data_IF_417221028973
#
_entry.id   IF_417221028973
#
_cell.length_a   1.000
_cell.length_b   1.000
_cell.length_c   1.000
_cell.angle_alpha   90.00
_cell.angle_beta   90.00
_cell.angle_gamma   90.00
#
_symmetry.space_group_name_H-M   'P 1'
#
loop_
_entity.id
_entity.type
_entity.pdbx_description
1 polymer ?
#
# COMPACT_ATOMS: atom_id res chain seq x y z
N UNK A 1 4.44 -34.53 -6.67
CA UNK A 1 4.01 -34.20 -5.02
C UNK A 1 3.47 -35.01 -4.71
N UNK A 2 4.07 -35.71 -3.18
CA UNK A 2 3.20 -36.29 -2.28
C UNK A 2 1.97 -36.09 -2.03
N UNK A 3 1.00 -36.49 -2.23
CA UNK A 3 -0.37 -36.15 -1.44
C UNK A 3 -0.54 -36.18 0.14
N UNK A 4 -1.13 -35.47 0.90
CA UNK A 4 -0.86 -35.26 1.88
C UNK A 4 -1.97 -36.30 2.60
N UNK A 5 -1.60 -37.63 3.72
CA UNK A 5 -2.30 -38.41 4.66
C UNK A 5 -3.83 -37.25 5.13
N UNK A 6 -4.94 -37.97 5.37
CA UNK A 6 -5.60 -37.98 6.23
C UNK A 6 -5.17 -37.39 7.48
N UNK A 7 -4.20 -38.13 8.35
CA UNK A 7 -4.05 -37.52 9.93
C UNK A 7 -3.05 -36.44 9.27
N UNK A 8 -2.51 -36.16 8.23
CA UNK A 8 -1.77 -34.81 8.21
C UNK A 8 -2.54 -33.79 8.31
N UNK A 9 -3.24 -34.13 7.49
CA UNK A 9 -5.02 -32.87 6.94
C UNK A 9 -5.77 -32.17 8.14
N UNK A 10 -5.76 -33.53 9.26
CA UNK A 10 -6.13 -33.26 10.52
C UNK A 10 -5.56 -32.25 11.45
N UNK A 11 -4.18 -32.17 11.27
CA UNK A 11 -2.96 -31.77 12.34
C UNK A 11 -2.89 -30.41 11.44
N UNK A 12 -2.72 -30.38 10.41
CA UNK A 12 -3.34 -29.00 9.39
C UNK A 12 -3.92 -28.40 9.62
N UNK A 13 -5.50 -28.70 9.75
CA UNK A 13 -6.80 -27.96 9.91
C UNK A 13 -6.47 -27.21 10.99
N UNK A 14 -5.63 -27.21 12.11
CA UNK A 14 -5.60 -25.92 13.70
C UNK A 14 -4.81 -24.83 12.57
N UNK A 15 -3.56 -25.11 12.72
CA UNK A 15 -2.85 -24.15 12.18
C UNK A 15 -3.57 -23.73 10.98
N UNK A 16 -4.55 -24.28 9.91
CA UNK A 16 -4.99 -23.14 8.70
C UNK A 16 -6.00 -22.36 9.24
N UNK A 17 -6.55 -22.63 10.42
CA UNK A 17 -7.66 -22.12 11.10
C UNK A 17 -7.06 -20.68 11.69
N UNK A 18 -6.12 -21.12 12.38
CA UNK A 18 -5.20 -20.23 13.11
C UNK A 18 -4.38 -19.33 12.15
N UNK A 19 -4.44 -19.26 10.70
CA UNK A 19 -3.69 -18.75 9.95
C UNK A 19 -2.37 -19.04 9.86
N UNK A 20 -1.89 -19.75 10.93
CA UNK A 20 -0.50 -20.58 10.69
C UNK A 20 0.06 -21.36 10.03
N UNK A 21 -1.12 -21.98 9.02
CA UNK A 21 -0.55 -23.26 7.80
C UNK A 21 0.57 -22.57 6.92
N UNK A 22 1.70 -22.85 6.70
CA UNK A 22 2.36 -22.41 5.42
C UNK A 22 1.72 -22.53 3.89
N UNK A 23 1.85 -21.68 3.06
CA UNK A 23 1.20 -21.47 2.02
C UNK A 23 1.49 -22.83 0.96
N UNK A 24 3.09 -23.36 1.25
CA UNK A 24 3.50 -24.38 0.51
C UNK A 24 2.51 -25.49 0.72
N UNK A 25 1.75 -25.69 1.81
CA UNK A 25 0.98 -26.75 2.80
C UNK A 25 -0.66 -26.97 2.66
N UNK A 26 -0.81 -25.24 2.02
CA UNK A 26 -2.80 -25.23 1.91
C UNK A 26 -3.13 -25.56 0.80
N UNK A 27 -1.84 -25.27 -0.36
CA UNK A 27 -2.48 -26.06 -1.40
C UNK A 27 -2.66 -27.58 -1.31
N UNK A 28 -1.91 -28.38 -0.44
CA UNK A 28 -1.60 -29.32 -0.49
C UNK A 28 -3.13 -29.93 0.73
N UNK A 29 -3.37 -29.36 1.26
CA UNK A 29 -4.72 -29.14 2.00
C UNK A 29 -6.12 -29.12 1.41
N UNK A 30 -6.24 -28.10 0.89
CA UNK A 30 -6.99 -28.01 -0.21
C UNK A 30 -7.30 -28.71 -1.36
N UNK A 31 -6.12 -29.76 -2.18
CA UNK A 31 -6.11 -30.76 -3.19
C UNK A 31 -7.17 -31.82 -2.44
N UNK A 32 -6.56 -31.79 -0.65
CA UNK A 32 -6.60 -33.31 -0.48
C UNK A 32 -8.33 -32.96 -0.09
N UNK A 33 -8.43 -32.19 0.35
CA UNK A 33 -10.06 -31.73 0.77
C UNK A 33 -10.91 -31.71 -0.50
N UNK A 34 -10.47 -31.29 -1.42
CA UNK A 34 -10.89 -31.76 -3.26
C UNK A 34 -11.19 -33.36 -3.31
N UNK A 35 -10.59 -34.04 -2.71
CA UNK A 35 -10.59 -35.11 -3.21
C UNK A 35 -11.04 -36.54 -1.54
N UNK A 36 -11.14 -35.80 -0.72
CA UNK A 36 -11.19 -36.82 0.73
C UNK A 36 -12.85 -35.88 1.37
N UNK A 37 -14.12 -36.58 0.82
CA UNK A 37 -15.42 -36.28 1.73
C UNK A 37 -15.31 -36.27 3.26
N UNK A 38 -14.80 -36.93 4.00
CA UNK A 38 -14.33 -36.81 5.44
C UNK A 38 -13.76 -35.60 5.94
N UNK A 39 -12.33 -35.35 5.10
CA UNK A 39 -11.67 -34.11 5.76
C UNK A 39 -12.37 -32.96 5.36
N UNK A 40 -13.43 -33.07 4.03
CA UNK A 40 -14.00 -32.23 3.80
C UNK A 40 -15.37 -31.39 4.76
N UNK A 41 -15.55 -32.70 5.15
CA UNK A 41 -17.11 -32.75 6.06
C UNK A 41 -16.43 -32.42 7.14
N UNK A 42 -15.51 -32.78 7.84
CA UNK A 42 -14.72 -32.70 9.42
C UNK A 42 -14.84 -30.97 8.82
N UNK A 43 -13.75 -30.29 8.07
CA UNK A 43 -13.65 -28.72 7.87
C UNK A 43 -14.61 -28.11 8.02
N UNK A 44 -15.97 -28.46 7.17
CA UNK A 44 -16.73 -27.37 6.86
C UNK A 44 -17.65 -27.60 8.88
N UNK A 45 -17.71 -28.75 9.37
CA UNK A 45 -17.74 -28.25 10.25
C UNK A 45 -17.69 -27.53 11.53
N UNK A 46 -16.31 -27.52 11.09
CA UNK A 46 -15.32 -26.32 12.06
C UNK A 46 -15.16 -25.22 11.98
N UNK A 47 -15.92 -25.06 10.57
CA UNK A 47 -16.10 -23.48 9.76
C UNK A 47 -17.72 -23.70 10.55
N UNK A 48 -18.41 -24.42 10.34
CA UNK A 48 -19.95 -23.75 11.13
C UNK A 48 -19.67 -23.39 12.62
N UNK A 49 -18.94 -24.29 13.34
CA UNK A 49 -18.29 -24.18 14.84
C UNK A 49 -17.74 -22.84 15.36
N UNK A 50 -16.89 -22.08 14.13
CA UNK A 50 -16.71 -21.20 14.35
C UNK A 50 -17.39 -19.54 14.17
N UNK A 51 -18.35 -20.15 12.99
CA UNK A 51 -19.49 -19.15 12.66
C UNK A 51 -20.34 -19.16 13.74
N UNK A 52 -20.75 -20.17 14.49
CA UNK A 52 -21.42 -19.90 15.76
C UNK A 52 -20.72 -19.21 16.82
N UNK A 53 -19.67 -19.30 17.26
CA UNK A 53 -18.92 -18.82 18.35
C UNK A 53 -18.31 -17.56 17.66
N UNK A 54 -18.23 -17.24 17.15
CA UNK A 54 -18.15 -15.62 16.23
C UNK A 54 -19.37 -15.12 16.79
N UNK A 55 -21.07 -15.40 16.58
CA UNK A 55 -22.30 -14.36 17.33
C UNK A 55 -22.40 -14.62 18.54
N UNK A 56 -21.22 -15.26 19.18
CA UNK A 56 -21.44 -15.21 20.92
C UNK A 56 -21.52 -13.58 21.02
N UNK A 57 -22.07 -12.97 21.79
CA UNK A 57 -22.07 -11.63 22.17
C UNK A 57 -20.93 -11.41 23.19
N UNK A 58 -19.79 -10.34 21.99
CA UNK A 58 -18.60 -10.23 22.98
C UNK A 58 -19.45 -9.32 24.36
N UNK A 59 -19.09 -10.02 25.57
CA UNK A 59 -19.26 -9.33 26.60
C UNK A 59 -18.56 -8.27 26.80
N UNK A 60 -18.76 -6.68 26.49
CA UNK A 60 -18.06 -5.90 26.77
C UNK A 60 -17.25 -5.35 28.03
N UNK A 61 -16.21 -5.30 28.13
CA UNK A 61 -16.06 -4.63 29.62
C UNK A 61 -16.76 -3.85 30.19
N UNK A 62 -17.26 -3.53 31.80
CA UNK A 62 -17.87 -2.36 32.33
C UNK A 62 -17.37 -1.21 31.68
N UNK A 63 -17.79 0.41 31.49
CA UNK A 63 -17.12 1.39 31.41
C UNK A 63 -16.01 1.65 32.63
N UNK A 64 -16.03 1.14 33.77
CA UNK A 64 -15.36 1.28 34.34
C UNK A 64 -13.81 0.29 34.48
N UNK A 65 -13.97 -1.06 33.76
CA UNK A 65 -12.91 -1.53 33.49
C UNK A 65 -11.43 -0.48 32.79
N UNK A 66 -12.31 0.73 31.70
CA UNK A 66 -11.38 1.31 30.69
C UNK A 66 -10.89 2.32 31.81
N UNK A 67 -11.82 2.84 32.82
CA UNK A 67 -11.23 3.95 33.34
C UNK A 67 -10.44 3.81 34.40
N UNK A 68 -10.36 2.40 35.25
CA UNK A 68 -9.45 1.85 35.78
C UNK A 68 -8.13 1.66 35.10
N UNK A 69 -8.08 0.95 33.94
CA UNK A 69 -6.72 0.71 32.80
C UNK A 69 -6.07 1.78 32.95
N UNK A 70 -6.87 3.23 32.14
CA UNK A 70 -6.44 4.18 32.01
C UNK A 70 -5.29 4.94 32.96
N UNK A 71 -6.61 5.03 34.22
CA UNK A 71 -5.67 5.10 35.79
C UNK A 71 -4.68 4.28 36.06
N UNK A 72 -4.24 3.32 35.66
CA UNK A 72 -3.14 2.33 36.29
C UNK A 72 -2.14 2.79 35.35
N UNK A 73 -2.29 3.15 33.70
CA UNK A 73 -1.36 3.15 32.64
C UNK A 73 -0.88 4.47 32.70
N UNK A 74 -1.70 5.45 33.43
CA UNK A 74 -1.05 6.64 33.58
C UNK A 74 -0.55 7.25 35.15
N UNK A 75 -0.37 5.86 35.70
CA UNK A 75 0.09 6.20 37.19
C UNK A 75 1.35 5.58 36.94
N UNK A 76 1.58 4.44 35.85
CA UNK A 76 2.83 3.73 35.67
C UNK A 76 3.47 4.53 35.03
N UNK A 77 3.30 5.09 33.92
CA UNK A 77 3.91 5.91 32.62
C UNK A 77 4.31 7.38 34.23
N UNK A 78 3.68 7.52 34.98
CA UNK A 78 4.12 8.81 36.15
C UNK A 78 5.24 8.48 36.40
N UNK A 79 4.91 7.05 37.19
CA UNK A 79 6.19 6.49 38.02
C UNK A 79 7.61 6.06 37.40
N UNK A 80 7.67 6.06 35.73
CA UNK A 80 8.46 5.38 34.83
C UNK A 80 8.85 6.96 35.04
N UNK A 81 8.62 7.85 34.90
CA UNK A 81 8.95 9.47 34.64
C UNK A 81 9.75 9.79 35.82
N UNK A 82 9.17 9.30 36.99
CA UNK A 82 9.57 10.22 38.11
C UNK A 82 10.78 9.34 38.49
N UNK A 83 10.52 7.92 38.17
CA UNK A 83 12.14 7.42 38.75
C UNK A 83 13.40 7.74 37.18
N UNK A 84 12.71 7.81 36.15
CA UNK A 84 13.76 8.95 34.85
C UNK A 84 14.32 10.04 35.75
N UNK A 85 13.54 10.88 36.18
CA UNK A 85 14.02 12.17 36.59
C UNK A 85 15.35 11.68 38.01
N UNK A 86 15.09 10.91 38.92
CA UNK A 86 15.80 11.20 40.10
C UNK A 86 16.59 10.46 39.73
N UNK A 87 17.01 9.26 38.95
CA UNK A 87 17.92 8.72 37.98
C UNK A 87 18.67 9.73 37.39
N UNK A 88 18.67 10.78 37.18
CA UNK A 88 19.24 11.84 36.06
C UNK A 88 19.82 13.17 37.46
N UNK A 89 19.23 13.16 38.66
CA UNK A 89 19.84 14.06 39.39
C UNK A 89 20.91 13.45 40.28
N UNK A 90 21.11 12.01 40.39
CA UNK A 90 22.42 10.81 40.82
C UNK A 90 23.33 10.89 40.15
N UNK A 91 23.47 11.62 39.00
CA UNK A 91 24.86 11.66 37.97
C UNK A 91 25.00 12.78 37.76
N UNK A 92 25.24 14.26 38.30
CA UNK A 92 26.00 15.08 38.23
C UNK A 92 26.72 14.96 39.55
N UNK A 93 28.37 14.23 39.00
CA UNK A 93 29.55 14.27 39.23
C UNK A 93 30.22 15.68 39.22
N UNK A 94 29.75 16.88 40.14
CA UNK A 94 30.83 17.98 39.88
C UNK A 94 32.05 17.44 39.33
N UNK A 95 32.44 17.77 38.21
CA UNK A 95 33.73 17.62 38.32
C UNK A 95 34.47 18.68 38.34
N UNK A 96 35.08 19.32 39.41
CA UNK A 96 35.35 20.63 39.80
C UNK A 96 36.97 20.52 39.26
N UNK A 97 37.85 20.06 38.35
CA UNK A 97 39.19 20.30 37.83
C UNK A 97 39.70 21.47 36.91
N UNK A 98 40.21 22.99 36.85
CA UNK A 98 40.78 23.52 36.47
C UNK A 98 42.12 22.57 35.91
N UNK A 99 42.18 22.51 34.66
CA UNK A 99 43.35 22.33 33.59
C UNK A 99 43.87 20.82 33.67
N UNK A 100 43.11 20.01 32.90
CA UNK A 100 43.78 18.91 32.37
C UNK A 100 43.18 18.30 30.92
N UNK A 101 44.27 17.72 30.30
CA UNK A 101 43.52 17.70 29.05
C UNK A 101 43.02 16.40 28.63
N UNK A 102 41.72 16.50 27.98
CA UNK A 102 41.14 14.64 28.11
C UNK A 102 41.17 14.28 27.12
N UNK A 103 41.78 13.33 26.75
CA UNK A 103 41.44 12.26 25.58
C UNK A 103 40.41 11.33 25.65
N UNK A 104 39.05 11.52 25.13
CA UNK A 104 38.04 10.61 25.10
C UNK A 104 38.25 9.21 24.47
N UNK A 105 38.05 8.46 24.86
CA UNK A 105 37.69 6.55 24.86
C UNK A 105 36.48 6.96 24.69
N UNK A 106 35.85 6.53 23.58
CA UNK A 106 34.44 6.89 23.44
C UNK A 106 33.75 4.89 23.84
N UNK A 107 33.17 4.54 25.02
CA UNK A 107 32.57 3.45 25.23
C UNK A 107 31.10 3.02 24.63
N UNK A 108 31.04 2.21 23.36
CA UNK A 108 29.56 2.24 23.01
C UNK A 108 29.34 0.68 23.68
N UNK A 109 28.48 1.10 24.71
CA UNK A 109 27.12 -0.18 25.33
C UNK A 109 26.13 1.48 25.59
N UNK A 110 25.30 1.44 24.68
CA UNK A 110 23.75 1.80 24.89
C UNK A 110 23.64 3.41 25.32
N UNK A 111 23.20 3.81 24.99
CA UNK A 111 22.29 5.34 24.57
C UNK A 111 21.64 5.76 23.61
N UNK A 112 20.14 5.64 23.82
CA UNK A 112 19.50 6.36 23.05
C UNK A 112 19.53 7.52 23.24
N UNK A 113 20.15 8.85 22.32
CA UNK A 113 20.34 9.84 22.78
C UNK A 113 19.36 11.24 21.95
N UNK A 114 18.31 11.27 22.71
CA UNK A 114 16.92 12.12 22.17
C UNK A 114 17.37 13.35 21.88
N UNK A 115 17.76 14.00 21.00
CA UNK A 115 18.36 15.72 20.88
C UNK A 115 17.18 16.27 20.32
N UNK A 116 16.95 17.46 21.81
CA UNK A 116 15.91 18.63 20.90
C UNK A 116 16.79 19.53 20.87
N UNK A 117 16.63 20.04 19.74
CA UNK A 117 17.27 21.36 19.45
C UNK A 117 16.20 22.25 19.41
N UNK A 118 16.31 22.97 20.32
CA UNK A 118 15.98 24.59 20.51
C UNK A 118 15.90 25.87 19.47
N UNK A 119 14.96 26.19 19.18
CA UNK A 119 15.01 26.86 17.76
C UNK A 119 14.64 28.52 18.64
N UNK A 120 15.77 29.44 19.10
CA UNK A 120 16.00 30.39 19.09
C UNK A 120 16.00 31.67 17.87
N UNK A 121 14.54 32.09 17.65
CA UNK A 121 14.11 33.18 16.56
C UNK A 121 15.40 34.51 16.77
N UNK A 122 16.20 34.72 15.65
CA UNK A 122 17.01 35.81 15.57
C UNK A 122 16.33 37.07 15.57
N UNK A 123 16.22 37.91 15.98
CA UNK A 123 15.81 39.20 15.57
C UNK A 123 16.31 40.19 14.17
N UNK A 124 15.47 40.58 13.57
CA UNK A 124 16.07 41.14 12.30
C UNK A 124 16.34 42.54 12.59
N UNK A 125 17.51 42.78 11.56
CA UNK A 125 17.86 44.18 12.37
C UNK A 125 19.54 44.28 11.86
N UNK A 126 19.89 44.07 10.87
CA UNK A 126 21.41 45.03 10.20
C UNK A 126 21.60 44.55 8.85
N UNK A 127 22.17 45.92 7.95
CA UNK A 127 22.31 45.73 6.75
C UNK A 127 23.51 44.93 6.13
N UNK A 128 23.55 44.31 5.19
CA UNK A 128 24.47 43.97 3.93
C UNK A 128 25.52 44.79 3.60
N UNK A 129 26.79 44.12 3.85
CA UNK A 129 28.20 44.81 3.44
C UNK A 129 28.60 43.85 2.11
N UNK A 130 28.67 45.12 1.00
CA UNK A 130 29.49 44.48 -0.15
C UNK A 130 30.32 43.84 0.00
N UNK A 131 30.36 42.52 -0.88
CA UNK A 131 31.93 41.80 -1.59
C UNK A 131 32.77 42.93 -2.39
N UNK A 132 34.05 42.53 -1.99
CA UNK A 132 35.15 43.30 -2.88
C UNK A 132 35.53 41.73 -3.59
N UNK A 133 36.04 42.27 -4.98
CA UNK A 133 36.89 41.37 -5.33
C UNK A 133 37.97 40.93 -5.48
N UNK A 134 38.57 39.59 -5.91
CA UNK A 134 39.89 39.80 -5.89
C UNK A 134 40.22 37.83 -6.20
N UNK A 135 40.66 37.89 -7.34
CA UNK A 135 41.69 36.45 -7.22
C UNK A 135 41.48 35.23 -8.47
N UNK A 136 41.72 36.13 -9.55
CA UNK A 136 42.52 35.48 -10.60
C UNK A 136 43.61 34.15 -10.53
N UNK A 137 43.32 33.04 -10.91
CA UNK A 137 43.94 32.08 -11.08
C UNK A 137 44.49 31.38 -12.28
N UNK A 138 45.33 31.45 -13.01
CA UNK A 138 45.50 30.40 -14.67
C UNK A 138 45.92 29.15 -13.96
N UNK A 139 45.05 28.50 -14.16
CA UNK A 139 45.91 26.66 -14.31
C UNK A 139 46.16 26.48 -15.13
N UNK A 140 47.10 25.96 -15.16
CA UNK A 140 48.35 25.44 -16.99
C UNK A 140 47.54 23.82 -17.41
N UNK A 141 47.90 23.55 -17.85
CA UNK A 141 47.28 22.43 -18.68
C UNK A 141 48.64 22.05 -19.25
N UNK A 142 48.67 20.50 -18.45
CA UNK A 142 49.94 19.66 -18.94
C UNK A 142 49.24 18.75 -19.79
N UNK A 143 49.99 18.69 -21.90
CA UNK A 143 50.68 17.99 -22.23
C UNK A 143 49.89 16.13 -22.18
N UNK A 144 49.50 15.77 -23.34
CA UNK A 144 49.13 14.54 -23.81
C UNK A 144 50.59 13.93 -24.06
N UNK A 145 50.56 12.22 -23.77
CA UNK A 145 51.21 11.31 -24.52
C UNK A 145 50.64 10.50 -25.55
N UNK A 146 51.31 10.53 -26.99
CA UNK A 146 51.38 9.75 -27.64
C UNK A 146 51.27 8.16 -27.52
N UNK A 147 50.80 7.14 -27.97
CA UNK A 147 51.18 6.01 -28.65
C UNK A 147 51.76 4.87 -27.99
N UNK A 148 50.67 3.62 -27.91
CA UNK A 148 50.92 2.50 -27.92
C UNK A 148 49.52 1.67 -28.58
N UNK A 149 50.03 1.67 -29.98
CA UNK A 149 49.38 0.26 -30.80
C UNK A 149 49.44 -1.34 -30.28
N UNK A 150 48.20 -2.02 -30.14
CA UNK A 150 48.61 -3.18 -29.90
C UNK A 150 48.26 -3.81 -31.56
N UNK A 151 49.19 -4.57 -31.59
CA UNK A 151 49.07 -5.51 -33.05
C UNK A 151 47.81 -6.34 -33.17
N UNK A 152 47.61 -6.33 -34.48
CA UNK A 152 46.35 -7.28 -34.68
C UNK A 152 46.26 -8.64 -34.55
N UNK A 153 45.97 -9.32 -33.75
CA UNK A 153 45.97 -10.99 -33.50
C UNK A 153 44.77 -11.38 -34.73
N UNK A 154 44.64 -11.75 -35.97
CA UNK A 154 43.88 -12.71 -36.84
C UNK A 154 43.61 -13.59 -35.90
N UNK A 155 41.87 -13.66 -35.62
CA UNK A 155 40.84 -14.66 -35.01
C UNK A 155 39.96 -14.60 -35.96
N UNK A 156 39.74 -16.53 -36.36
CA UNK A 156 39.43 -16.72 -37.46
C UNK A 156 37.76 -16.29 -37.14
N UNK A 157 37.48 -15.39 -38.27
CA UNK A 157 35.95 -15.18 -38.42
C UNK A 157 34.97 -16.53 -38.98
N UNK A 158 34.17 -17.16 -38.23
CA UNK A 158 33.42 -17.89 -38.40
C UNK A 158 31.86 -17.87 -37.42
N UNK A 159 32.22 -17.38 -35.88
CA UNK A 159 31.38 -17.39 -35.03
C UNK A 159 29.98 -15.97 -34.96
N UNK A 160 30.60 -14.85 -36.07
CA UNK A 160 29.45 -13.63 -36.09
C UNK A 160 28.34 -13.49 -36.35
N UNK A 161 27.31 -14.14 -36.96
CA UNK A 161 25.91 -14.43 -37.61
C UNK A 161 25.25 -14.66 -36.26
N UNK A 162 25.39 -15.41 -35.33
CA UNK A 162 24.70 -16.29 -34.29
C UNK A 162 24.44 -15.43 -33.06
N UNK A 163 25.73 -14.70 -32.78
CA UNK A 163 25.61 -13.62 -31.94
C UNK A 163 24.68 -12.61 -32.16
N UNK A 164 24.81 -11.77 -33.50
CA UNK A 164 24.04 -10.83 -33.77
C UNK A 164 22.48 -11.03 -33.88
N UNK A 165 22.04 -12.38 -34.28
CA UNK A 165 20.97 -12.67 -34.11
C UNK A 165 20.18 -13.01 -32.85
N UNK A 166 20.83 -13.37 -31.91
CA UNK A 166 20.43 -13.18 -30.41
C UNK A 166 20.58 -11.91 -29.56
N UNK A 167 21.31 -11.22 -30.22
CA UNK A 167 21.02 -9.44 -29.74
C UNK A 167 19.93 -8.97 -30.34
N UNK A 168 19.90 -9.38 -31.24
CA UNK A 168 18.70 -8.74 -31.78
C UNK A 168 17.39 -8.95 -31.57
N UNK A 169 17.59 -10.74 -31.48
CA UNK A 169 16.18 -11.39 -30.68
C UNK A 169 15.69 -10.64 -29.38
N UNK A 170 16.88 -10.05 -28.70
CA UNK A 170 16.60 -9.82 -27.18
C UNK A 170 16.52 -8.42 -27.33
N UNK A 171 16.98 -7.42 -27.91
CA UNK A 171 16.55 -6.38 -28.19
C UNK A 171 15.38 -5.95 -28.67
N UNK A 172 14.55 -6.78 -29.96
CA UNK A 172 13.03 -6.57 -30.22
C UNK A 172 12.06 -7.03 -29.35
N UNK A 173 12.50 -8.54 -28.19
CA UNK A 173 11.22 -8.52 -26.94
C UNK A 173 11.26 -7.64 -26.31
N UNK A 174 13.13 -7.16 -25.49
CA UNK A 174 12.67 -5.81 -24.95
C UNK A 174 12.15 -4.16 -24.79
N UNK A 175 11.95 -3.97 -26.68
CA UNK A 175 10.95 -3.34 -27.17
C UNK A 175 9.71 -3.76 -27.37
N UNK A 176 9.33 -4.59 -27.53
CA UNK A 176 7.58 -5.65 -27.52
C UNK A 176 7.33 -4.76 -26.16
N UNK A 177 8.23 -5.38 -24.66
CA UNK A 177 7.82 -4.89 -23.35
C UNK A 177 7.60 -3.38 -23.30
N UNK A 178 8.92 -3.09 -23.64
CA UNK A 178 8.78 -1.43 -23.45
C UNK A 178 7.73 -0.42 -24.20
N UNK A 179 7.07 -0.88 -25.33
CA UNK A 179 6.09 -0.11 -26.06
C UNK A 179 4.53 -0.44 -25.63
N UNK A 180 4.39 -1.97 -25.11
CA UNK A 180 3.19 -2.08 -24.22
C UNK A 180 3.34 -1.40 -22.94
N UNK A 181 4.29 -1.26 -22.20
CA UNK A 181 4.31 -0.28 -21.27
C UNK A 181 3.95 1.36 -21.03
N UNK A 182 4.18 1.90 -22.72
CA UNK A 182 4.04 3.21 -22.97
C UNK A 182 2.60 3.52 -23.30
N UNK A 183 1.79 2.48 -24.35
CA UNK A 183 0.97 2.61 -24.30
C UNK A 183 -0.36 2.71 -23.31
N UNK A 184 0.42 2.19 -22.16
CA UNK A 184 -0.82 2.88 -21.05
C UNK A 184 -0.32 3.68 -20.04
N UNK A 185 0.21 4.79 -20.18
CA UNK A 185 1.17 5.65 -18.95
C UNK A 185 0.18 7.30 -19.15
N UNK A 186 -0.88 7.48 -20.04
CA UNK A 186 -1.50 8.90 -20.01
C UNK A 186 -2.53 9.07 -20.01
N UNK A 187 -3.53 8.11 -19.89
CA UNK A 187 -5.42 8.66 -19.77
C UNK A 187 -5.30 8.02 -18.58
N UNK A 188 -4.60 7.68 -17.92
CA UNK A 188 -4.77 7.10 -16.29
C UNK A 188 -5.05 8.26 -15.47
N UNK A 189 -3.63 9.18 -15.65
CA UNK A 189 -4.00 10.72 -14.83
C UNK A 189 -5.25 11.23 -15.09
N UNK A 190 -5.41 11.16 -16.36
CA UNK A 190 -7.06 11.90 -16.79
C UNK A 190 -8.27 11.13 -16.02
N UNK A 191 -8.28 10.24 -15.84
CA UNK A 191 -9.54 9.80 -15.40
C UNK A 191 -9.58 9.71 -13.36
N UNK A 192 -8.79 10.54 -13.13
CA UNK A 192 -9.02 11.27 -11.74
C UNK A 192 -9.79 11.69 -11.16
N UNK A 193 -11.10 12.31 -12.27
CA UNK A 193 -12.18 12.56 -12.41
C UNK A 193 -13.25 11.42 -12.20
N UNK A 194 -13.06 10.13 -11.64
CA UNK A 194 -14.21 8.98 -12.20
C UNK A 194 -15.20 8.96 -11.06
N UNK A 195 -14.78 9.59 -9.84
CA UNK A 195 -16.18 9.89 -8.64
C UNK A 195 -16.59 10.99 -9.24
N UNK A 196 -15.78 11.91 -9.65
CA UNK A 196 -16.68 13.64 -10.09
C UNK A 196 -17.72 12.85 -11.36
N UNK A 197 -17.80 12.37 -11.65
CA UNK A 197 -18.73 11.64 -13.20
C UNK A 197 -20.03 10.88 -12.71
N UNK A 198 -19.64 10.08 -11.33
CA UNK A 198 -20.73 9.20 -10.96
C UNK A 198 -22.06 10.00 -10.63
N UNK A 199 -23.45 10.02 -11.93
CA UNK A 199 -24.33 10.03 -11.63
C UNK A 199 -25.20 9.42 -10.60
N UNK A 200 -25.68 10.07 -9.51
CA UNK A 200 -26.27 10.02 -8.44
C UNK A 200 -27.41 10.84 -7.76
N UNK A 201 -28.25 9.99 -7.09
CA UNK A 201 -29.33 10.74 -6.22
C UNK A 201 -28.80 10.41 -4.83
N UNK A 202 -28.00 9.75 -4.67
CA UNK A 202 -27.34 9.67 -2.95
C UNK A 202 -25.82 10.57 -3.32
N UNK A 203 -25.28 10.65 -2.26
CA UNK A 203 -24.07 11.60 -2.15
C UNK A 203 -22.93 10.15 -2.21
N UNK A 204 -22.29 10.63 -2.58
CA UNK A 204 -20.81 9.90 -2.22
C UNK A 204 -20.49 8.62 -1.17
N UNK A 205 -20.28 9.86 -0.18
CA UNK A 205 -20.91 9.00 1.45
C UNK A 205 -21.41 7.97 1.66
N UNK A 206 -22.76 8.68 0.87
CA UNK A 206 -24.21 7.05 1.30
C UNK A 206 -23.87 5.74 0.11
N UNK A 207 -23.35 6.36 -0.82
CA UNK A 207 -22.52 5.25 -2.01
C UNK A 207 -21.76 4.44 -0.85
N UNK A 208 -20.60 5.14 -0.48
CA UNK A 208 -19.32 4.21 -0.04
C UNK A 208 -19.74 3.73 1.57
N UNK A 209 -20.82 4.07 2.27
CA UNK A 209 -21.39 3.30 3.04
C UNK A 209 -21.92 2.15 2.58
N UNK A 210 -22.22 2.02 1.86
CA UNK A 210 -23.34 0.62 1.07
C UNK A 210 -21.97 0.25 0.54
N UNK A 211 -21.07 0.13 0.02
CA UNK A 211 -19.66 -0.41 -0.13
C UNK A 211 -19.14 -1.15 1.13
N UNK A 212 -19.02 -2.48 0.93
CA UNK A 212 -18.91 -2.84 1.84
C UNK A 212 -17.24 -2.62 2.19
N UNK A 213 -17.25 -1.88 3.46
CA UNK A 213 -15.74 -1.26 4.09
C UNK A 213 -14.57 -2.53 4.02
N UNK A 214 -13.38 -1.87 3.28
CA UNK A 214 -12.36 -3.04 3.67
C UNK A 214 -11.78 -3.11 5.37
N UNK A 215 -12.20 -2.31 5.60
CA UNK A 215 -11.83 -2.45 7.01
C UNK A 215 -12.51 -3.63 8.32
N UNK A 216 -13.90 -4.36 7.06
CA UNK A 216 -13.85 -5.40 7.75
C UNK A 216 -13.23 -6.78 7.38
N UNK A 217 -12.43 -7.84 8.19
CA UNK A 217 -11.52 -8.18 8.17
C UNK A 217 -12.21 -9.51 6.95
N UNK A 218 -11.96 -9.35 5.81
CA UNK A 218 -12.14 -10.04 4.65
C UNK A 218 -11.93 -11.88 4.98
N UNK A 219 -12.17 -12.78 4.86
CA UNK A 219 -11.94 -13.87 4.85
C UNK A 219 -10.23 -14.36 3.87
N UNK A 220 -9.45 -14.00 4.72
CA UNK A 220 -8.36 -13.94 4.01
C UNK A 220 -7.80 -14.49 3.14
N UNK A 221 -8.39 -15.02 1.73
CA UNK A 221 -8.31 -15.66 0.85
C UNK A 221 -7.68 -15.20 -0.24
N UNK A 222 -6.16 -14.69 -0.35
CA UNK A 222 -5.71 -14.55 -1.95
C UNK A 222 -4.25 -14.23 -1.76
N UNK A 223 -3.54 -12.75 -2.32
CA UNK A 223 -2.92 -12.54 -2.27
C UNK A 223 -2.14 -11.95 -1.01
N UNK A 224 -2.55 -12.92 0.48
CA UNK A 224 -2.49 -12.67 1.70
C UNK A 224 -1.27 -13.53 1.82
N UNK A 225 -1.06 -14.72 1.05
CA UNK A 225 0.81 -15.40 0.62
C UNK A 225 1.54 -14.34 0.57
N UNK A 226 1.34 -13.23 0.10
CA UNK A 226 2.01 -12.67 -0.44
C UNK A 226 1.59 -10.69 0.29
N UNK A 227 2.03 -10.45 1.66
CA UNK A 227 2.09 -9.53 2.11
C UNK A 227 1.54 -7.90 1.29
N UNK A 228 2.97 -7.66 0.80
CA UNK A 228 3.17 -6.50 0.13
C UNK A 228 2.31 -6.11 -0.99
N UNK A 229 1.85 -7.35 -1.89
CA UNK A 229 1.00 -7.30 -3.03
C UNK A 229 -0.33 -6.55 -2.23
N UNK A 230 -1.16 -7.28 -1.35
CA UNK A 230 -2.22 -6.96 -0.85
C UNK A 230 -2.17 -5.85 -0.43
N UNK A 231 -0.93 -5.42 0.28
CA UNK A 231 -0.93 -3.81 1.18
C UNK A 231 -1.31 -2.91 0.04
N UNK A 232 -0.68 -3.01 -1.42
CA UNK A 232 -0.75 -2.50 -2.39
C UNK A 232 -2.17 -1.99 -3.00
N UNK A 233 -3.07 -3.11 -2.93
CA UNK A 233 -4.50 -2.93 -3.47
C UNK A 233 -5.35 -2.44 -2.60
N UNK A 234 -4.75 -2.69 -0.89
CA UNK A 234 -5.60 -2.03 0.39
C UNK A 234 -5.22 -0.45 0.24
N UNK A 235 -4.24 0.02 -0.10
CA UNK A 235 -3.71 1.37 -0.06
C UNK A 235 -4.23 2.03 -1.38
N UNK A 236 -4.75 1.59 -2.10
CA UNK A 236 -5.15 1.91 -3.61
C UNK A 236 -6.88 2.26 -2.94
N UNK A 237 -6.96 1.36 -2.96
CA UNK A 237 -8.57 1.64 -2.75
C UNK A 237 -9.00 2.33 -1.05
N UNK A 238 -8.36 2.37 0.32
CA UNK A 238 -8.13 3.08 0.87
C UNK A 238 -7.58 4.98 0.58
N UNK A 239 -7.27 4.97 -0.88
CA UNK A 239 -7.63 6.18 -1.47
C UNK A 239 -8.00 6.77 -1.66
N UNK A 240 -8.97 6.10 -2.96
CA UNK A 240 -10.59 6.10 -3.36
C UNK A 240 -11.84 6.52 -2.37
N UNK A 241 -11.63 5.25 -1.05
CA UNK A 241 -12.38 5.53 -0.42
C UNK A 241 -12.46 7.36 0.68
N UNK A 242 -11.27 7.58 1.15
CA UNK A 242 -11.46 8.60 1.43
C UNK A 242 -11.41 9.97 0.77
N UNK A 243 -11.16 9.63 -0.34
CA UNK A 243 -11.73 10.67 -1.62
C UNK A 243 -12.97 10.66 -1.51
N UNK A 244 -13.93 9.83 -1.79
CA UNK A 244 -15.15 9.82 -1.63
C UNK A 244 -15.69 10.49 -0.51
N UNK A 245 -15.37 10.17 0.77
CA UNK A 245 -15.21 11.13 2.05
C UNK A 245 -15.35 12.69 1.86
N UNK A 246 -13.93 12.97 1.73
CA UNK A 246 -13.47 14.23 1.33
C UNK A 246 -14.99 14.79 0.40
N UNK A 247 -15.10 14.37 -0.45
CA UNK A 247 -15.62 14.81 -1.70
C UNK A 247 -17.15 15.16 -1.08
N UNK A 248 -17.94 14.68 0.17
CA UNK A 248 -18.93 14.95 0.60
C UNK A 248 -18.85 15.75 2.14
N UNK A 249 -17.90 16.07 2.31
CA UNK A 249 -17.57 16.40 3.71
C UNK A 249 -17.88 15.84 5.25
N UNK A 250 -17.43 14.68 5.42
CA UNK A 250 -18.23 13.38 6.15
C UNK A 250 -16.76 13.68 7.21
N UNK A 251 -16.64 14.06 8.17
CA UNK A 251 -15.23 14.41 8.93
C UNK A 251 -14.81 13.24 9.67
N UNK A 252 -15.68 12.11 10.08
CA UNK A 252 -15.42 11.26 10.82
C UNK A 252 -14.90 9.76 10.21
N UNK A 253 -15.40 9.84 9.43
CA UNK A 253 -15.09 8.19 8.26
C UNK A 253 -14.16 8.93 7.45
N UNK A 254 -13.72 10.63 6.96
CA UNK A 254 -12.33 10.53 6.35
C UNK A 254 -11.27 10.32 7.60
N UNK A 255 -11.31 10.96 8.45
CA UNK A 255 -10.39 10.55 9.33
C UNK A 255 -9.84 9.41 9.88
N UNK A 256 -10.93 8.57 9.84
CA UNK A 256 -10.65 6.92 10.41
C UNK A 256 -10.29 6.57 8.92
N UNK A 257 -10.26 6.80 7.97
CA UNK A 257 -9.99 5.81 6.58
C UNK A 257 -8.19 6.84 6.28
N UNK A 258 -7.91 8.36 6.62
CA UNK A 258 -6.90 8.90 6.67
C UNK A 258 -5.71 7.95 7.99
N UNK A 259 -6.81 7.52 8.96
CA UNK A 259 -5.32 6.91 9.88
C UNK A 259 -5.29 5.61 9.86
N UNK A 260 -6.30 4.82 8.95
CA UNK A 260 -5.91 3.49 7.97
C UNK A 260 -4.78 3.21 7.11
N UNK A 261 -5.17 4.49 5.76
CA UNK A 261 -3.91 4.79 4.46
C UNK A 261 -2.67 5.13 5.36
N UNK A 262 -2.09 5.62 6.41
CA UNK A 262 -1.09 5.94 7.14
C UNK A 262 -0.41 4.78 7.69
N UNK A 263 -1.21 3.64 8.34
CA UNK A 263 -0.91 2.75 8.87
C UNK A 263 -0.50 1.87 7.96
N UNK A 264 -1.30 1.82 6.56
CA UNK A 264 -0.81 0.95 5.28
C UNK A 264 0.50 0.96 4.91
N UNK A 265 0.69 2.43 4.80
CA UNK A 265 1.89 3.19 4.26
C UNK A 265 3.27 3.15 5.17
N UNK A 266 2.47 3.24 6.15
CA UNK A 266 4.07 3.03 7.28
C UNK A 266 4.63 1.71 7.34
N UNK A 267 3.69 0.61 7.10
CA UNK A 267 4.21 -0.52 6.68
C UNK A 267 4.60 -0.99 5.53
N UNK A 268 4.74 -0.29 4.63
CA UNK A 268 5.49 -0.39 3.45
C UNK A 268 7.22 -0.79 3.43
N UNK A 269 7.62 -1.57 2.67
CA UNK A 269 9.36 -1.75 2.76
C UNK A 269 10.23 -0.37 2.71
N UNK A 270 9.78 0.48 1.54
CA UNK A 270 10.09 2.06 1.76
C UNK A 270 9.03 3.01 1.82
N UNK A 271 8.72 3.13 3.24
CA UNK A 271 7.89 4.23 3.54
C UNK A 271 7.65 5.51 2.83
N UNK A 272 6.36 6.12 2.25
CA UNK A 272 6.55 6.97 1.81
C UNK A 272 6.30 8.63 2.35
N UNK A 273 7.48 8.76 2.96
CA UNK A 273 7.35 9.93 4.01
C UNK A 273 6.39 11.09 3.40
N UNK A 274 6.73 11.49 2.81
CA UNK A 274 6.24 13.15 1.76
C UNK A 274 4.38 12.61 1.69
N UNK A 275 3.65 11.16 1.74
CA UNK A 275 2.59 10.86 1.43
C UNK A 275 1.96 11.26 3.24
N UNK A 276 2.62 10.53 3.94
CA UNK A 276 2.34 10.57 5.35
C UNK A 276 2.32 11.59 5.62
N UNK A 277 3.38 12.60 5.03
CA UNK A 277 3.02 13.70 5.82
C UNK A 277 2.19 14.58 5.13
N UNK A 278 1.49 14.28 4.17
CA UNK A 278 0.63 15.11 3.49
C UNK A 278 -0.68 14.36 4.01
N UNK A 279 -0.87 13.31 4.16
CA UNK A 279 -2.12 12.50 4.84
C UNK A 279 -2.16 13.67 6.21
N UNK A 280 -1.05 13.35 6.94
CA UNK A 280 -0.82 14.40 8.35
C UNK A 280 -1.32 15.63 8.34
N UNK A 281 -1.01 15.95 7.07
CA UNK A 281 -1.20 17.54 7.09
C UNK A 281 -3.20 18.15 6.51
N UNK A 282 -3.76 17.23 5.95
CA UNK A 282 -4.91 16.70 5.49
C UNK A 282 -5.44 16.78 6.80
N UNK A 283 -5.43 15.91 7.76
CA UNK A 283 -6.14 15.59 8.80
C UNK A 283 -5.87 16.63 9.61
N UNK A 284 -4.81 17.44 9.82
CA UNK A 284 -4.72 18.44 11.12
C UNK A 284 -5.71 19.77 10.84
N UNK A 285 -6.36 19.71 9.32
CA UNK A 285 -6.83 21.29 8.47
C UNK A 285 -8.62 20.95 8.32
N UNK A 286 -8.92 19.48 8.88
CA UNK A 286 -10.09 19.38 8.78
C UNK A 286 -11.37 20.21 9.18
N UNK A 287 -11.71 20.83 9.49
CA UNK A 287 -12.20 22.03 9.99
C UNK A 287 -13.69 22.76 9.07
N UNK A 288 -13.65 22.67 8.14
CA UNK A 288 -14.27 23.84 6.90
C UNK A 288 -14.81 23.07 6.00
N UNK A 289 -16.04 23.22 5.51
CA UNK A 289 -16.07 23.11 4.12
C UNK A 289 -15.27 22.71 2.90
N UNK A 290 -14.60 24.03 2.77
CA UNK A 290 -13.52 24.50 2.06
C UNK A 290 -12.32 23.48 2.18
N UNK A 291 -12.08 23.13 3.76
CA UNK A 291 -10.80 22.24 3.87
C UNK A 291 -11.49 20.77 3.17
N UNK A 292 -12.49 20.80 3.25
CA UNK A 292 -12.76 19.22 2.23
C UNK A 292 -12.28 19.13 0.73
N UNK A 293 -12.77 20.15 0.23
CA UNK A 293 -12.41 20.20 -1.22
C UNK A 293 -10.63 20.12 -1.68
N UNK A 294 -10.32 20.94 -0.72
CA UNK A 294 -8.92 21.22 -0.75
C UNK A 294 -8.60 19.71 -0.35
N UNK A 295 -8.76 18.83 0.51
CA UNK A 295 -8.25 17.57 0.91
C UNK A 295 -8.63 16.93 -0.48
N UNK A 296 -9.77 17.01 -0.90
CA UNK A 296 -9.92 15.94 -1.99
C UNK A 296 -8.79 16.01 -3.14
N UNK A 297 -9.07 17.29 -3.55
CA UNK A 297 -8.10 17.85 -4.28
C UNK A 297 -6.03 17.25 -3.86
N UNK A 298 -6.04 16.80 -2.76
CA UNK A 298 -4.60 16.75 -2.31
C UNK A 298 -4.53 15.64 -2.44
N UNK A 299 -5.58 14.84 -1.65
CA UNK A 299 -5.38 13.00 -1.88
C UNK A 299 -5.72 12.74 -3.14
N UNK A 300 -6.27 13.42 -4.41
CA UNK A 300 -5.60 13.17 -5.43
C UNK A 300 -4.68 13.03 -6.12
N UNK A 301 -3.83 13.99 -5.34
CA UNK A 301 -2.36 14.39 -5.92
C UNK A 301 -1.33 13.53 -5.32
N UNK A 302 -1.80 13.08 -4.13
CA UNK A 302 -1.23 11.88 -3.20
C UNK A 302 -0.95 10.74 -3.75
N UNK A 303 -2.30 10.43 -4.50
CA UNK A 303 -2.91 9.09 -5.06
C UNK A 303 -1.35 8.60 -6.05
N UNK A 304 -1.94 10.37 -7.39
CA UNK A 304 -0.97 9.89 -8.07
C UNK A 304 0.69 9.84 -7.87
N UNK A 305 0.97 10.77 -6.89
CA UNK A 305 2.60 10.44 -6.19
C UNK A 305 3.21 9.33 -6.03
N UNK A 306 2.20 8.40 -4.87
CA UNK A 306 2.23 7.45 -4.63
C UNK A 306 1.96 6.24 -5.91
N UNK A 307 1.07 6.27 -6.95
CA UNK A 307 1.09 5.36 -8.05
C UNK A 307 2.67 5.74 -8.57
N UNK A 308 3.14 6.91 -9.24
CA UNK A 308 4.32 7.55 -10.11
C UNK A 308 5.04 7.12 -9.02
N UNK A 309 5.65 6.57 -7.93
CA UNK A 309 6.50 6.26 -7.17
C UNK A 309 6.57 4.85 -6.91
N UNK A 310 6.02 4.03 -6.61
CA UNK A 310 5.69 2.31 -7.10
C UNK A 310 5.94 1.66 -8.01
N UNK A 311 5.50 2.73 -9.54
CA UNK A 311 5.44 2.31 -10.88
C UNK A 311 7.06 2.19 -11.17
N UNK A 312 7.90 3.22 -10.50
CA UNK A 312 9.45 3.00 -10.99
C UNK A 312 10.19 1.81 -10.28
N UNK A 313 9.49 1.20 -9.03
CA UNK A 313 9.92 0.19 -8.38
C UNK A 313 9.06 -1.12 -8.78
N UNK A 314 8.18 -1.11 -9.07
CA UNK A 314 7.45 -2.26 -9.42
C UNK A 314 6.02 -2.23 -10.09
N UNK A 315 6.17 -2.59 -11.49
CA UNK A 315 4.93 -2.91 -12.42
C UNK A 315 3.50 -3.64 -12.01
N UNK A 316 3.91 -4.41 -11.19
CA UNK A 316 3.27 -5.18 -10.63
C UNK A 316 2.33 -4.95 -9.58
N UNK A 317 3.01 -4.06 -8.33
CA UNK A 317 2.68 -3.20 -7.43
C UNK A 317 1.83 -2.02 -7.95
N UNK A 318 2.50 -1.43 -9.02
CA UNK A 318 1.75 -0.47 -9.32
C UNK A 318 0.23 -0.71 -10.30
N UNK A 319 -0.14 -1.83 -10.47
CA UNK A 319 -1.17 -2.04 -11.10
C UNK A 319 -2.30 -2.69 -9.76
N UNK A 320 -1.50 -3.86 -9.06
CA UNK A 320 -2.27 -3.76 -7.55
C UNK A 320 -3.39 -2.13 -6.94
N UNK A 321 -2.21 -1.27 -6.49
CA UNK A 321 -2.68 0.06 -6.24
C UNK A 321 -3.81 0.89 -7.02
N UNK A 322 -3.81 0.62 -8.48
CA UNK A 322 -4.14 0.95 -9.28
C UNK A 322 -6.17 0.32 -9.46
N UNK A 323 -5.58 -1.33 -9.12
CA UNK A 323 -6.88 -2.18 -9.23
C UNK A 323 -7.79 -1.75 -8.26
N UNK A 324 -7.28 -1.51 -6.97
CA UNK A 324 -7.65 -1.31 -5.85
C UNK A 324 -8.56 0.07 -5.89
N UNK A 325 -8.21 1.34 -5.99
CA UNK A 325 -8.55 2.38 -6.19
C UNK A 325 -10.00 2.07 -7.57
N UNK A 326 -9.68 1.57 -8.53
CA UNK A 326 -10.72 1.78 -9.79
C UNK A 326 -11.60 1.07 -9.36
N UNK A 327 -11.71 -0.62 -8.49
CA UNK A 327 -12.64 -1.41 -7.82
C UNK A 327 -13.50 -0.62 -7.30
N UNK A 328 -13.35 -0.09 -5.75
CA UNK A 328 -13.69 0.97 -5.38
C UNK A 328 -15.04 2.36 -5.88
N UNK A 329 -14.23 3.12 -6.86
CA UNK A 329 -14.80 3.76 -7.91
C UNK A 329 -15.85 3.10 -8.61
N UNK A 330 -15.39 1.85 -9.50
CA UNK A 330 -16.96 1.43 -10.01
C UNK A 330 -17.92 0.54 -8.89
N UNK A 331 -17.27 0.60 -7.83
CA UNK A 331 -18.31 -0.05 -6.81
C UNK A 331 -19.32 0.98 -6.53
N UNK A 332 -18.85 2.55 -6.79
CA UNK A 332 -20.19 3.40 -6.54
C UNK A 332 -20.78 3.59 -7.52
N UNK A 333 -19.73 3.95 -8.82
CA UNK A 333 -20.75 3.35 -9.71
C UNK A 333 -22.30 2.78 -10.04
N UNK A 334 -21.58 1.16 -9.93
CA UNK A 334 -22.73 0.16 -9.70
C UNK A 334 -23.55 0.21 -8.59
N UNK A 335 -23.95 1.06 -7.35
CA UNK A 335 -24.59 1.52 -6.38
C UNK A 335 -25.36 2.71 -7.11
N UNK A 336 -24.51 3.42 -7.71
CA UNK A 336 -25.29 4.54 -8.10
C UNK A 336 -26.42 4.47 -9.50
N UNK A 337 -25.88 3.28 -9.39
CA UNK A 337 -26.65 2.92 -11.16
C UNK A 337 -26.28 3.44 -12.52
N UNK A 338 -24.75 4.20 -12.30
CA UNK A 338 -24.54 4.85 -13.49
C UNK A 338 -24.01 3.83 -14.31
N UNK A 339 -25.04 3.89 -15.32
CA UNK A 339 -24.93 2.79 -16.91
C UNK A 339 -23.60 3.53 -17.49
N UNK A 340 -23.35 5.13 -17.20
CA UNK A 340 -21.97 5.46 -18.35
C UNK A 340 -20.72 5.22 -18.03
N UNK A 341 -20.77 5.85 -16.29
CA UNK A 341 -19.60 5.04 -15.48
C UNK A 341 -19.16 3.56 -15.64
N UNK A 342 -20.55 2.64 -15.26
CA UNK A 342 -19.95 1.09 -15.47
C UNK A 342 -19.40 0.70 -17.03
N UNK A 343 -19.78 1.43 -18.11
CA UNK A 343 -19.38 0.78 -19.41
C UNK A 343 -17.90 1.38 -20.18
N UNK A 344 -17.27 1.30 -18.67
CA UNK A 344 -15.64 1.25 -18.69
C UNK A 344 -14.85 0.08 -19.29
N UNK A 345 -15.20 -0.42 -20.20
CA UNK A 345 -14.88 -1.90 -21.08
C UNK A 345 -13.32 -1.79 -21.35
N UNK A 346 -12.58 -0.62 -21.55
CA UNK A 346 -11.51 -1.14 -21.95
C UNK A 346 -10.45 -0.74 -20.64
N UNK A 347 -11.52 -0.28 -19.41
CA UNK A 347 -10.26 -0.36 -18.36
C UNK A 347 -10.77 -1.72 -17.56
N UNK A 348 -11.74 -2.03 -17.42
CA UNK A 348 -12.18 -3.39 -17.25
C UNK A 348 -11.27 -4.59 -17.78
N UNK A 349 -10.89 -4.64 -19.23
CA UNK A 349 -10.00 -5.54 -20.12
C UNK A 349 -8.74 -4.91 -19.68
N UNK A 350 -7.79 -3.66 -19.35
CA UNK A 350 -6.43 -3.13 -19.16
C UNK A 350 -6.50 -4.20 -17.54
N UNK A 351 -7.37 -3.77 -16.54
CA UNK A 351 -7.49 -4.07 -15.26
C UNK A 351 -7.25 -5.79 -15.12
N UNK A 352 -7.87 -6.68 -16.52
CA UNK A 352 -8.02 -8.27 -16.05
C UNK A 352 -6.74 -8.10 -16.95
N UNK A 353 -6.20 -7.48 -18.17
CA UNK A 353 -4.30 -8.22 -18.49
C UNK A 353 -3.75 -8.24 -17.12
N UNK A 354 -3.68 -6.58 -16.37
CA UNK A 354 -2.90 -6.62 -15.37
C UNK A 354 -2.70 -7.60 -14.17
N UNK A 355 -4.26 -7.27 -13.92
CA UNK A 355 -4.68 -8.53 -12.92
C UNK A 355 -3.95 -9.74 -13.36
N UNK A 356 -4.24 -10.61 -14.06
CA UNK A 356 -3.71 -11.83 -14.73
C UNK A 356 -1.77 -11.39 -14.78
N UNK A 357 -1.20 -10.76 -15.35
CA UNK A 357 0.12 -10.47 -15.38
C UNK A 357 0.60 -10.69 -13.76
N UNK A 358 0.06 -10.00 -12.53
CA UNK A 358 0.44 -10.20 -11.45
C UNK A 358 0.33 -11.49 -10.79
N UNK A 359 -0.45 -12.51 -11.94
CA UNK A 359 -0.69 -14.21 -10.89
C UNK A 359 -2.14 -13.13 -9.92
N UNK A 360 -2.83 -12.93 -10.68
CA UNK A 360 -3.99 -12.76 -9.53
C UNK A 360 -4.87 -14.14 -9.48
N UNK A 361 -5.81 -14.65 -8.66
CA UNK A 361 -6.54 -15.86 -8.30
C UNK A 361 -7.36 -16.15 -9.73
N UNK A 362 -7.43 -17.88 -10.10
CA UNK A 362 -8.67 -18.39 -11.17
C UNK A 362 -9.57 -17.45 -10.49
N UNK A 363 -10.31 -17.28 -9.32
CA UNK A 363 -11.68 -16.42 -9.35
C UNK A 363 -11.42 -14.89 -9.17
N UNK A 364 -10.81 -14.35 -9.13
CA UNK A 364 -10.52 -12.83 -9.52
C UNK A 364 -10.63 -13.03 -11.38
N UNK A 365 -10.04 -13.17 -12.22
CA UNK A 365 -10.25 -13.45 -13.47
C UNK A 365 -12.01 -13.98 -13.92
N UNK A 366 -12.00 -14.96 -13.59
CA UNK A 366 -13.55 -15.17 -13.68
C UNK A 366 -14.86 -13.93 -13.47
N UNK A 367 -14.52 -13.48 -11.98
CA UNK A 367 -15.42 -12.44 -11.61
C UNK A 367 -15.39 -11.02 -12.73
N UNK A 368 -14.08 -10.80 -13.26
CA UNK A 368 -13.69 -9.70 -14.10
C UNK A 368 -14.03 -10.14 -15.36
N UNK A 369 -14.14 -11.33 -15.74
CA UNK A 369 -15.24 -12.05 -17.22
C UNK A 369 -16.19 -11.66 -17.08
N UNK A 370 -16.72 -11.70 -16.16
CA UNK A 370 -18.61 -11.93 -15.99
C UNK A 370 -18.92 -10.25 -15.62
N UNK A 371 -18.34 -9.75 -14.97
CA UNK A 371 -18.38 -8.48 -15.19
C UNK A 371 -18.55 -7.60 -16.49
N UNK A 372 -17.55 -8.10 -17.27
CA UNK A 372 -17.09 -7.87 -18.97
C UNK A 372 -18.39 -8.39 -19.48
N UNK A 373 -19.08 -9.33 -19.23
CA UNK A 373 -20.21 -10.11 -20.11
C UNK A 373 -21.34 -9.32 -19.42
N UNK A 374 -21.45 -9.08 -18.05
CA UNK A 374 -22.62 -7.83 -18.03
C UNK A 374 -22.70 -6.25 -18.61
N UNK A 375 -21.19 -6.17 -18.37
CA UNK A 375 -21.19 -4.72 -19.36
C UNK A 375 -21.40 -4.52 -20.49
N UNK A 376 -21.14 -5.20 -21.23
CA UNK A 376 -21.50 -5.37 -22.81
C UNK A 376 -22.95 -5.88 -23.41
N UNK A 377 -23.69 -6.20 -22.49
CA UNK A 377 -25.26 -6.30 -22.63
C UNK A 377 -25.37 -4.78 -23.11
N UNK A 378 -26.68 -4.99 -24.00
CA UNK A 378 -27.43 -3.62 -24.43
C UNK A 378 -28.19 -3.18 -23.34
N UNK A 379 -28.43 -4.05 -22.53
CA UNK A 379 -29.48 -2.98 -21.76
C UNK A 379 -28.79 -3.68 -20.21
N UNK A 380 -29.08 -3.04 -19.36
CA UNK A 380 -28.11 -3.16 -18.01
C UNK A 380 -29.42 -2.84 -16.98
N UNK A 381 -30.35 -4.34 -16.17
CA UNK A 381 -31.66 -4.06 -15.50
C UNK A 381 -30.88 -4.61 -13.90
N UNK A 382 -32.00 -4.11 -13.09
CA UNK A 382 -31.44 -3.97 -11.57
C UNK A 382 -30.36 -5.32 -11.00
N UNK A 383 -30.98 -6.23 -11.66
CA UNK A 383 -30.30 -7.74 -11.18
C UNK A 383 -28.59 -7.42 -11.71
N UNK A 384 -28.48 -7.26 -12.81
CA UNK A 384 -27.37 -7.04 -13.47
C UNK A 384 -26.48 -5.87 -12.34
N UNK A 385 -26.88 -5.14 -11.48
CA UNK A 385 -26.05 -3.95 -10.82
C UNK A 385 -26.14 -4.99 -9.45
N UNK A 386 -26.42 -5.56 -8.85
CA UNK A 386 -26.68 -6.55 -8.24
C UNK A 386 -25.49 -7.68 -8.32
N UNK A 387 -25.63 -8.42 -9.24
CA UNK A 387 -24.77 -9.10 -9.77
C UNK A 387 -23.23 -8.43 -10.22
N UNK A 388 -22.91 -7.44 -10.62
CA UNK A 388 -21.49 -6.33 -10.59
C UNK A 388 -21.15 -6.03 -9.23
N UNK A 389 -22.07 -5.95 -8.21
CA UNK A 389 -21.69 -5.61 -7.00
C UNK A 389 -21.31 -6.64 -6.45
N UNK A 390 -21.94 -7.53 -6.45
CA UNK A 390 -21.80 -9.10 -5.80
C UNK A 390 -20.38 -9.84 -6.57
N UNK A 391 -19.95 -9.10 -7.47
CA UNK A 391 -18.78 -10.03 -8.44
C UNK A 391 -17.10 -8.52 -7.79
N UNK A 392 -17.76 -7.56 -7.74
CA UNK A 392 -16.30 -6.54 -7.03
C UNK A 392 -16.50 -6.72 -6.03
N UNK A 393 -17.16 -7.28 -4.81
CA UNK A 393 -16.69 -8.06 -3.33
C UNK A 393 -16.51 -9.18 -3.82
N UNK A 394 -16.73 -10.22 -4.82
CA UNK A 394 -15.70 -11.51 -4.56
C UNK A 394 -14.65 -11.60 -5.40
N UNK A 395 -13.97 -9.97 -6.17
CA UNK A 395 -12.90 -9.35 -6.20
C UNK A 395 -12.03 -9.11 -4.65
N UNK A 396 -12.86 -8.30 -4.47
CA UNK A 396 -11.86 -7.46 -3.49
C UNK A 396 -11.68 -8.69 -1.76
N UNK A 397 -12.84 -9.36 -2.10
CA UNK A 397 -12.53 -10.66 -0.66
C UNK A 397 -11.18 -11.90 -1.34
N UNK A 398 -11.39 -11.75 -2.62
CA UNK A 398 -10.34 -13.06 -3.06
C UNK A 398 -8.76 -12.21 -3.35
N UNK A 399 -8.73 -10.50 -3.23
CA UNK A 399 -7.56 -9.72 -3.50
C UNK A 399 -7.03 -9.19 -1.82
N UNK A 400 -8.26 -9.19 -1.19
CA UNK A 400 -8.67 -8.41 0.08
C UNK A 400 -8.26 -9.80 1.22
#
# INVERSE_FOLDING_TARGET
MNPLRCDEVKNSLVEYLEFELPLTDREKFYDHLAQCSQCRAAHDELRQVLAEVKNIDVVYPPQSYWDDLSGNVLNEIQQLREATVNNKTDSFIEVDSPGHDVSYKENRANTNVIVFSEIRSRKVGEPAATPVSQGEQVVKSPASPEARRPTARRWPIVVLPIAAAVLIGIATTFSLLERQTSIYSDTVADKIGFQAQIQSEQSLAELARNVAPLSQPGNQFGFTSRKALFNEFSIGSLFSEAKAYAATAQAVELKTYLALLKAALQNEVSPQSEIINGITQIQLRLKTQSDFVQANNELTRLLNDYIAAIKRQDVQRYNLARAGAWLFDYALAVIAKDKVSIRQLDELAQLTTALQAAGAPPGVLKSLNKMQAIVKQPTIVDRDYQNLLQEVENIRSLLG
#
